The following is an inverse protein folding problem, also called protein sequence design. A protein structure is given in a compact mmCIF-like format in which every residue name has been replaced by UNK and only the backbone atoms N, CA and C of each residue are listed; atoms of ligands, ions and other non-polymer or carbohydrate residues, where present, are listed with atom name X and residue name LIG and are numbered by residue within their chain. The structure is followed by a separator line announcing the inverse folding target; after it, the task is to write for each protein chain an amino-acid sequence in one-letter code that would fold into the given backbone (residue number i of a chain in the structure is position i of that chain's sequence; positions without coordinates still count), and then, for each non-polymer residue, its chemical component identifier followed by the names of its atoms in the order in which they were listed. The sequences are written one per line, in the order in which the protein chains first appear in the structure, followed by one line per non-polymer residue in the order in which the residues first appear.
data_IF_994209598492
#
_entry.id   IF_994209598492
#
_cell.length_a   1.000
_cell.length_b   1.000
_cell.length_c   1.000
_cell.angle_alpha   90.00
_cell.angle_beta   90.00
_cell.angle_gamma   90.00
#
_symmetry.space_group_name_H-M   'P 1'
#
loop_
_entity.id
_entity.type
_entity.pdbx_description
1 polymer ?
#
# COMPACT_ATOMS: atom_id res chain seq x y z
N UNK A 1 9.04 25.19 24.00
CA UNK A 1 8.96 23.78 23.39
C UNK A 1 7.54 22.82 23.87
N UNK A 2 6.88 22.87 24.86
CA UNK A 2 5.67 22.33 25.37
C UNK A 2 4.89 22.56 24.18
N UNK A 3 4.50 23.85 23.44
CA UNK A 3 3.57 24.57 22.59
C UNK A 3 3.73 23.24 21.27
N UNK A 4 4.64 23.55 21.26
CA UNK A 4 4.91 22.17 19.90
C UNK A 4 4.80 20.74 19.54
N UNK A 5 5.10 20.37 20.98
CA UNK A 5 5.04 19.32 21.53
C UNK A 5 3.31 18.57 21.30
N UNK A 6 2.89 19.55 22.49
CA UNK A 6 1.34 19.96 22.20
C UNK A 6 1.11 19.55 20.61
N UNK A 7 1.20 20.63 19.93
CA UNK A 7 0.68 20.62 18.69
C UNK A 7 0.63 19.24 17.95
N UNK A 8 1.92 18.84 17.59
CA UNK A 8 2.90 17.49 16.82
C UNK A 8 2.12 16.27 17.63
N UNK A 9 1.90 16.54 19.06
CA UNK A 9 1.20 15.59 19.41
C UNK A 9 -0.84 15.41 18.89
N UNK A 10 -1.24 16.60 18.76
CA UNK A 10 -2.66 17.01 18.64
C UNK A 10 -2.57 16.48 16.77
N UNK A 11 -1.47 16.50 16.10
CA UNK A 11 -1.43 16.63 14.53
C UNK A 11 -1.38 15.24 14.22
N UNK A 12 -0.78 14.65 15.11
CA UNK A 12 -0.18 12.73 15.28
C UNK A 12 -1.37 12.43 15.66
N UNK A 13 -2.26 12.74 16.48
CA UNK A 13 -3.29 11.95 16.62
C UNK A 13 -4.54 11.94 15.53
N UNK A 14 -4.84 13.22 15.24
CA UNK A 14 -5.83 13.32 13.91
C UNK A 14 -5.18 12.16 12.81
N UNK A 15 -3.91 12.46 12.39
CA UNK A 15 -3.68 11.78 11.15
C UNK A 15 -3.91 10.05 11.29
N UNK A 16 -3.36 10.11 12.94
CA UNK A 16 -2.88 8.42 12.60
C UNK A 16 -4.63 7.81 13.00
N UNK A 17 -5.93 8.73 13.43
CA UNK A 17 -7.17 8.47 13.34
C UNK A 17 -7.31 8.12 12.17
N UNK A 18 -7.39 8.60 10.82
CA UNK A 18 -7.57 8.49 9.53
C UNK A 18 -6.70 7.13 9.02
N UNK A 19 -5.88 6.75 9.48
CA UNK A 19 -5.38 5.42 9.12
C UNK A 19 -6.10 4.34 10.05
N UNK A 20 -5.99 4.59 11.34
CA UNK A 20 -6.68 3.43 12.39
C UNK A 20 -8.72 3.67 11.60
N UNK A 21 -8.99 4.18 10.44
CA UNK A 21 -10.39 3.76 10.03
C UNK A 21 -9.83 3.64 8.47
N UNK A 22 -8.72 3.37 8.12
CA UNK A 22 -8.52 3.69 6.38
C UNK A 22 -9.14 1.87 6.31
N UNK A 23 -9.20 0.53 7.24
CA UNK A 23 -9.39 -0.99 6.57
C UNK A 23 -11.27 -0.34 6.85
N UNK A 24 -11.92 0.12 7.21
CA UNK A 24 -13.49 0.50 7.25
C UNK A 24 -13.99 -0.09 5.90
N UNK A 25 -13.35 0.48 5.16
CA UNK A 25 -13.69 -0.15 3.78
C UNK A 25 -13.75 -1.46 3.88
N UNK A 26 -12.77 -2.21 3.93
CA UNK A 26 -12.59 -3.53 4.15
C UNK A 26 -13.64 -3.92 4.64
N UNK A 27 -13.76 -3.56 5.97
CA UNK A 27 -14.88 -4.37 7.29
C UNK A 27 -16.79 -3.74 6.54
N UNK A 28 -16.47 -2.79 5.86
CA UNK A 28 -17.87 -2.77 5.32
C UNK A 28 -17.89 -3.68 3.95
N UNK A 29 -16.92 -4.28 3.51
CA UNK A 29 -17.17 -5.12 2.25
C UNK A 29 -17.16 -6.45 3.22
N UNK A 30 -17.01 -6.76 4.17
CA UNK A 30 -16.59 -8.22 4.95
C UNK A 30 -18.48 -7.98 5.69
N UNK A 31 -18.98 -7.03 6.13
CA UNK A 31 -20.27 -6.91 6.68
C UNK A 31 -21.34 -7.01 5.41
N UNK A 32 -21.18 -6.67 4.20
CA UNK A 32 -21.91 -6.95 2.97
C UNK A 32 -21.77 -8.25 2.54
N UNK A 33 -20.55 -9.08 2.37
CA UNK A 33 -20.62 -10.36 1.95
C UNK A 33 -20.64 -11.82 2.98
N UNK A 34 -20.65 -10.97 4.17
CA UNK A 34 -21.16 -11.95 5.33
C UNK A 34 -19.97 -13.12 5.88
N UNK A 35 -18.70 -12.63 4.83
CA UNK A 35 -17.79 -13.41 4.75
C UNK A 35 -16.43 -12.60 4.54
N UNK A 36 -14.93 -13.23 5.36
CA UNK A 36 -14.09 -12.43 5.83
C UNK A 36 -13.44 -12.55 4.25
N UNK A 37 -13.91 -13.47 3.45
CA UNK A 37 -13.24 -14.02 1.64
C UNK A 37 -11.76 -14.20 2.25
N UNK A 38 -10.56 -13.41 1.43
CA UNK A 38 -9.64 -13.49 1.32
C UNK A 38 -8.31 -12.96 2.42
N UNK A 39 -9.55 -12.38 3.43
CA UNK A 39 -8.68 -10.76 4.13
C UNK A 39 -7.94 -11.97 5.30
N UNK A 40 -6.82 -11.55 5.59
CA UNK A 40 -5.89 -12.18 7.16
C UNK A 40 -6.54 -10.79 8.10
N UNK A 41 -6.73 -11.35 9.18
CA UNK A 41 -7.51 -11.22 10.50
C UNK A 41 -5.77 -10.63 11.75
N UNK A 42 -5.04 -10.95 11.41
CA UNK A 42 -3.76 -11.35 12.03
C UNK A 42 -2.80 -9.94 12.06
N UNK A 43 -3.41 -8.81 11.24
CA UNK A 43 -3.07 -7.40 11.13
C UNK A 43 -3.38 -6.79 11.89
N UNK A 44 -4.95 -7.07 12.40
CA UNK A 44 -5.76 -6.51 13.05
C UNK A 44 -5.31 -6.38 14.90
N UNK A 45 -5.17 -8.05 14.79
CA UNK A 45 -4.48 -8.23 16.34
C UNK A 45 -3.14 -7.90 17.05
N UNK A 46 -2.44 -7.92 15.57
CA UNK A 46 -0.72 -7.57 16.02
C UNK A 46 -1.33 -6.08 16.32
N UNK A 47 -1.84 -5.33 15.44
CA UNK A 47 -2.05 -3.78 15.76
C UNK A 47 -2.75 -3.50 17.28
N UNK A 48 -3.79 -4.21 17.63
CA UNK A 48 -4.51 -4.18 18.74
C UNK A 48 -3.26 -4.22 19.99
N UNK A 49 -2.53 -5.53 20.28
CA UNK A 49 -1.52 -5.96 20.63
C UNK A 49 -0.32 -3.99 20.87
N UNK A 50 0.20 -4.27 19.64
CA UNK A 50 0.58 -2.54 19.69
C UNK A 50 -0.30 -1.34 20.54
N UNK A 51 -1.52 -0.93 20.04
CA UNK A 51 -2.19 0.21 20.39
C UNK A 51 -2.47 -0.38 22.13
N UNK A 52 -2.41 -1.09 22.33
CA UNK A 52 -2.48 -1.61 24.19
C UNK A 52 -0.91 -1.50 25.22
N UNK A 53 -0.06 -1.64 24.13
CA UNK A 53 1.01 -1.68 25.17
C UNK A 53 1.36 -0.12 25.02
N UNK A 54 1.23 0.68 23.53
CA UNK A 54 1.48 1.82 23.20
C UNK A 54 0.29 2.80 24.25
N UNK A 55 -0.41 2.40 24.57
CA UNK A 55 -1.23 3.39 25.36
C UNK A 55 -1.28 2.95 26.61
N UNK A 56 -0.92 2.03 27.24
CA UNK A 56 0.11 1.62 28.81
C UNK A 56 1.04 2.58 28.74
N UNK A 57 2.03 2.62 28.49
CA UNK A 57 3.09 3.59 28.36
C UNK A 57 3.04 5.07 27.98
N UNK A 58 1.90 5.51 27.52
CA UNK A 58 1.53 6.64 27.34
C UNK A 58 0.91 7.18 28.90
N UNK A 59 0.02 6.37 29.58
CA UNK A 59 -0.56 6.95 30.66
C UNK A 59 0.28 7.32 31.84
N UNK A 60 -0.37 8.41 32.66
CA UNK A 60 0.92 9.27 33.15
C UNK A 60 2.01 8.80 34.63
N UNK A 61 0.88 7.47 35.18
CA UNK A 61 1.92 7.04 35.76
C UNK A 61 2.97 6.31 35.21
N UNK A 62 3.00 6.02 33.78
CA UNK A 62 4.30 5.03 33.30
C UNK A 62 5.13 6.37 32.62
N UNK A 63 4.30 7.01 31.95
CA UNK A 63 5.36 8.20 31.30
C UNK A 63 4.46 9.50 31.42
N UNK A 64 4.64 10.60 32.40
CA UNK A 64 4.19 11.69 32.94
C UNK A 64 3.40 12.72 31.37
N UNK A 65 4.86 12.73 30.54
CA UNK A 65 4.35 13.83 29.21
C UNK A 65 4.01 13.19 28.33
N UNK A 66 3.00 11.74 28.06
CA UNK A 66 2.79 10.90 26.71
C UNK A 66 1.51 10.43 26.60
N UNK A 67 0.88 11.38 27.44
CA UNK A 67 -1.13 11.47 27.44
C UNK A 67 -1.43 11.38 25.63
N UNK A 68 -0.90 12.12 25.20
CA UNK A 68 -1.34 11.93 23.46
C UNK A 68 -0.96 10.81 23.00
N UNK A 69 0.02 9.98 23.57
CA UNK A 69 -0.07 8.66 23.07
C UNK A 69 -0.76 7.59 23.44
N UNK A 70 -1.20 7.87 24.83
CA UNK A 70 -2.35 7.20 25.01
C UNK A 70 -3.92 7.42 24.63
N UNK A 71 -4.41 8.28 24.34
CA UNK A 71 -5.34 8.58 23.54
C UNK A 71 -5.36 8.18 22.28
N UNK A 72 -4.24 8.55 21.50
CA UNK A 72 -4.60 7.88 19.88
C UNK A 72 -4.21 6.57 20.22
N UNK A 73 -3.65 5.76 21.32
CA UNK A 73 -4.19 4.05 21.22
C UNK A 73 -4.85 3.53 21.57
N UNK A 74 -5.52 4.48 22.25
CA UNK A 74 -6.33 3.88 22.90
C UNK A 74 -7.50 3.80 22.64
N UNK A 75 -7.93 4.91 21.56
CA UNK A 75 -8.61 5.01 20.66
C UNK A 75 -8.39 3.69 19.77
N UNK A 76 -6.94 3.93 19.12
CA UNK A 76 -7.26 2.83 17.66
C UNK A 76 -7.21 1.17 18.65
N UNK A 77 -6.77 0.92 19.75
CA UNK A 77 -7.32 -0.56 20.74
C UNK A 77 -8.65 -0.86 20.42
N UNK A 78 -9.92 0.52 20.77
CA UNK A 78 -11.12 0.32 20.58
C UNK A 78 -11.59 0.09 19.25
N UNK A 79 -11.13 0.84 18.28
CA UNK A 79 -11.44 0.33 16.71
C UNK A 79 -11.13 -1.32 16.48
N UNK A 80 -9.87 -1.35 16.71
CA UNK A 80 -9.33 -1.92 16.23
C UNK A 80 -9.72 -3.70 16.96
N UNK A 81 -10.39 -3.35 18.03
CA UNK A 81 -11.70 -4.35 18.80
C UNK A 81 -12.54 -4.70 18.19
N UNK A 82 -13.22 -3.72 17.58
CA UNK A 82 -14.44 -3.74 16.75
C UNK A 82 -13.76 -4.50 15.72
N UNK A 83 -12.61 -4.27 14.89
CA UNK A 83 -12.18 -5.04 13.68
C UNK A 83 -11.95 -6.61 13.50
N UNK A 84 -11.37 -6.64 15.00
CA UNK A 84 -11.10 -8.17 15.14
C UNK A 84 -12.45 -8.55 15.46
N UNK A 85 -13.53 -7.83 16.36
CA UNK A 85 -14.74 -8.71 16.68
C UNK A 85 -15.74 -8.94 15.66
N UNK A 86 -15.73 -8.31 14.40
CA UNK A 86 -16.40 -8.56 13.14
C UNK A 86 -15.39 -9.81 12.39
N UNK A 87 -14.17 -9.61 12.37
CA UNK A 87 -13.43 -10.34 11.83
C UNK A 87 -13.92 -11.89 12.07
N UNK A 88 -13.69 -12.58 13.90
CA UNK A 88 -14.12 -13.20 14.61
C UNK A 88 -15.83 -13.81 14.21
N UNK A 89 -16.54 -13.14 13.54
CA UNK A 89 -18.23 -13.49 13.58
C UNK A 89 -18.36 -14.07 12.30
N UNK A 90 -17.35 -13.22 11.17
CA UNK A 90 -17.53 -13.90 9.64
C UNK A 90 -16.50 -14.82 9.50
N UNK A 91 -15.52 -15.22 10.05
CA UNK A 91 -14.86 -15.77 9.53
C UNK A 91 -14.67 -17.58 9.20
N UNK A 92 -14.21 -18.20 8.65
CA UNK A 92 -14.30 -19.73 8.47
C UNK A 92 -13.58 -20.45 9.97
N UNK A 93 -14.50 -21.30 10.79
CA UNK A 93 -13.76 -22.06 11.72
C UNK A 93 -12.21 -22.29 11.85
N UNK A 94 -11.68 -22.21 11.04
CA UNK A 94 -9.96 -22.44 10.96
C UNK A 94 -9.31 -21.32 10.80
N UNK A 95 -9.88 -20.34 10.66
CA UNK A 95 -9.28 -18.76 10.58
C UNK A 95 -9.57 -18.56 11.68
N UNK A 96 -10.29 -18.38 12.01
CA UNK A 96 -11.34 -17.89 13.79
C UNK A 96 -10.61 -18.33 15.05
N UNK A 97 -10.19 -20.05 14.37
CA UNK A 97 -9.12 -20.61 15.59
C UNK A 97 -8.18 -19.91 15.88
N UNK A 98 -7.55 -19.50 14.82
CA UNK A 98 -5.46 -18.75 14.53
C UNK A 98 -5.86 -17.48 15.19
N UNK A 99 -7.14 -16.47 15.02
CA UNK A 99 -7.32 -15.35 15.33
C UNK A 99 -7.31 -15.66 16.99
N UNK A 100 -8.81 -16.12 17.44
CA UNK A 100 -9.00 -16.62 19.16
C UNK A 100 -7.55 -17.23 19.87
N UNK A 101 -6.69 -17.76 18.94
CA UNK A 101 -5.14 -18.40 19.63
C UNK A 101 -4.17 -16.95 20.09
N UNK A 102 -4.44 -16.06 18.70
CA UNK A 102 -3.73 -14.91 19.20
C UNK A 102 -4.19 -14.04 19.83
N UNK A 103 -5.17 -13.76 20.01
CA UNK A 103 -6.35 -12.84 20.80
C UNK A 103 -5.93 -13.18 22.40
N UNK A 104 -5.88 -14.35 22.65
CA UNK A 104 -5.14 -15.11 23.89
C UNK A 104 -3.62 -14.53 24.44
N UNK A 105 -2.72 -14.53 23.67
CA UNK A 105 -1.52 -14.59 23.01
C UNK A 105 -1.65 -13.14 23.47
N UNK A 106 -2.02 -12.11 22.82
CA UNK A 106 -2.16 -10.94 23.15
C UNK A 106 -2.68 -10.26 24.56
N UNK A 107 -3.82 -10.78 25.19
CA UNK A 107 -4.41 -10.58 26.84
C UNK A 107 -3.19 -10.96 27.44
N UNK A 108 -2.36 -12.15 27.17
CA UNK A 108 -1.71 -12.07 27.99
C UNK A 108 -0.11 -12.02 27.78
N UNK A 109 0.56 -11.37 26.45
CA UNK A 109 1.54 -10.57 27.16
C UNK A 109 0.87 -9.07 27.67
N UNK A 110 -0.32 -8.22 26.98
CA UNK A 110 -0.56 -7.43 28.12
C UNK A 110 -0.62 -7.65 29.73
N UNK A 111 -1.46 -8.11 29.78
CA UNK A 111 -1.68 -8.53 31.36
C UNK A 111 -0.28 -8.74 31.89
N UNK A 112 0.47 -9.28 31.46
CA UNK A 112 1.91 -9.46 31.94
C UNK A 112 2.39 -8.36 31.95
N UNK A 113 2.91 -7.48 31.18
CA UNK A 113 2.94 -6.21 31.08
C UNK A 113 2.38 -4.96 32.20
N UNK A 114 1.35 -4.99 32.21
CA UNK A 114 0.87 -4.52 32.88
C UNK A 114 0.87 -4.69 34.75
N UNK A 115 0.90 -6.19 35.13
CA UNK A 115 1.33 -6.28 36.37
C UNK A 115 2.20 -6.05 36.80
N UNK A 116 3.52 -6.71 36.16
CA UNK A 116 5.04 -6.40 36.63
C UNK A 116 4.98 -5.12 36.29
N UNK A 117 4.55 -4.14 35.50
CA UNK A 117 4.95 -2.63 35.54
C UNK A 117 4.16 -2.15 36.29
N UNK A 118 3.15 -2.47 37.10
CA UNK A 118 2.38 -2.00 38.56
C UNK A 118 3.12 -2.49 39.58
N UNK A 119 3.05 -3.53 39.58
CA UNK A 119 3.59 -4.35 40.70
C UNK A 119 4.58 -4.30 41.25
N UNK A 120 5.94 -4.78 40.44
CA UNK A 120 7.43 -5.32 40.65
C UNK A 120 8.05 -4.03 40.12
N UNK A 121 7.73 -3.27 39.50
CA UNK A 121 8.33 -1.67 38.75
C UNK A 121 8.13 -0.52 39.32
N UNK A 122 8.74 0.95 39.74
CA UNK A 122 8.71 1.94 39.96
C UNK A 122 9.69 2.91 39.32
N UNK A 123 8.86 4.10 39.02
CA UNK A 123 9.73 5.19 38.17
C UNK A 123 10.45 4.88 37.10
N UNK A 124 11.11 5.26 37.09
CA UNK A 124 12.12 4.92 35.71
C UNK A 124 12.03 3.87 35.00
N UNK A 125 12.16 2.66 36.05
CA UNK A 125 12.99 1.28 35.58
C UNK A 125 11.39 0.92 34.71
N UNK A 126 9.80 1.30 35.36
CA UNK A 126 8.59 1.11 35.19
C UNK A 126 8.66 1.48 33.80
N UNK A 127 8.91 2.88 33.53
CA UNK A 127 8.82 3.94 32.22
C UNK A 127 9.82 3.19 31.10
N UNK A 128 10.89 2.68 31.42
CA UNK A 128 12.18 2.20 30.66
C UNK A 128 11.76 0.28 29.96
N UNK A 129 10.74 -0.47 31.15
CA UNK A 129 10.09 -1.85 30.81
C UNK A 129 8.97 -1.69 30.14
N UNK A 130 7.97 -0.81 30.17
CA UNK A 130 6.61 -0.46 29.04
C UNK A 130 7.74 0.15 27.97
N UNK A 131 8.33 1.42 27.87
CA UNK A 131 8.64 1.63 26.39
C UNK A 131 9.50 0.71 26.09
N UNK A 132 10.49 0.13 26.27
CA UNK A 132 10.94 -1.17 25.44
C UNK A 132 9.65 -2.31 24.78
N UNK A 133 9.10 -2.30 25.71
CA UNK A 133 8.08 -3.31 25.18
C UNK A 133 7.18 -2.82 23.92
N UNK A 134 6.51 -1.62 24.10
CA UNK A 134 5.65 -1.12 23.22
C UNK A 134 6.76 -1.16 21.77
N UNK A 135 7.91 -0.33 22.04
CA UNK A 135 9.02 -0.11 20.65
C UNK A 135 9.14 -1.27 20.01
N UNK A 136 9.93 -2.39 21.13
CA UNK A 136 10.29 -3.82 20.16
C UNK A 136 8.93 -4.17 19.37
N UNK A 137 7.50 -4.40 19.77
CA UNK A 137 6.00 -5.01 19.06
C UNK A 137 6.17 -4.04 18.00
N UNK A 138 6.21 -2.27 18.15
CA UNK A 138 5.91 -1.17 16.95
C UNK A 138 7.24 -1.65 15.85
N UNK A 139 8.39 -2.05 16.19
CA UNK A 139 9.19 -2.53 15.51
C UNK A 139 8.79 -4.15 14.39
N UNK A 140 8.49 -4.64 15.38
CA UNK A 140 8.16 -5.62 14.61
C UNK A 140 6.99 -5.97 13.56
N UNK A 141 6.32 -4.56 13.91
CA UNK A 141 4.80 -4.85 12.99
C UNK A 141 5.16 -3.73 11.75
N UNK A 142 6.43 -3.62 11.64
CA UNK A 142 7.49 -2.90 10.11
C UNK A 142 7.72 -3.79 9.82
N UNK A 143 8.23 -4.98 9.98
CA UNK A 143 9.01 -5.93 9.25
C UNK A 143 8.12 -6.13 8.28
N UNK A 144 7.33 -6.41 8.43
CA UNK A 144 6.06 -6.93 7.13
C UNK A 144 6.14 -5.94 5.97
N UNK A 145 5.88 -4.66 6.10
CA UNK A 145 6.10 -3.56 4.77
C UNK A 145 7.55 -3.73 4.35
N UNK A 146 8.50 -3.34 5.31
CA UNK A 146 9.49 -3.56 4.92
C UNK A 146 9.95 -5.09 3.65
N UNK A 147 9.42 -5.93 4.31
CA UNK A 147 10.16 -7.32 3.53
C UNK A 147 9.28 -7.30 1.99
N UNK A 148 7.93 -6.28 1.92
CA UNK A 148 7.55 -6.22 0.41
C UNK A 148 8.47 -5.20 -0.28
N UNK A 149 9.27 -4.27 0.47
CA UNK A 149 9.49 -3.67 -0.07
C UNK A 149 11.21 -3.71 -0.82
N UNK A 150 11.90 -4.43 0.32
CA UNK A 150 12.76 -5.26 0.39
C UNK A 150 12.69 -6.57 -1.10
N UNK A 151 11.31 -7.42 -0.94
CA UNK A 151 11.58 -8.65 -1.77
C UNK A 151 11.27 -7.57 -3.29
N UNK A 152 10.44 -6.90 -3.39
CA UNK A 152 10.44 -6.31 -4.31
C UNK A 152 11.77 -5.69 -5.50
N UNK A 153 12.95 -5.38 -4.77
CA UNK A 153 14.00 -5.27 -5.54
C UNK A 153 15.13 -6.09 -4.99
N UNK A 154 15.39 -6.58 -3.73
CA UNK A 154 16.79 -7.83 -3.86
C UNK A 154 16.48 -8.76 -2.77
N UNK A 155 17.19 -9.62 -2.87
CA UNK A 155 17.31 -10.97 -2.53
C UNK A 155 16.55 -11.54 -0.87
N UNK A 156 16.17 -12.71 -1.70
CA UNK A 156 15.56 -14.11 -0.34
C UNK A 156 16.46 -14.33 0.76
N UNK A 157 17.36 -13.93 1.14
CA UNK A 157 17.95 -14.53 2.40
C UNK A 157 18.12 -14.17 3.73
N UNK A 158 16.80 -12.80 3.83
CA UNK A 158 16.29 -12.92 5.52
C UNK A 158 14.47 -13.38 5.64
N UNK A 159 14.94 -14.82 4.84
CA UNK A 159 13.60 -15.66 5.60
C UNK A 159 14.00 -16.34 6.14
N UNK A 160 15.04 -16.80 6.56
CA UNK A 160 15.28 -17.74 7.66
C UNK A 160 14.72 -17.39 9.37
N UNK A 161 14.81 -16.16 9.65
CA UNK A 161 14.71 -16.07 11.15
C UNK A 161 13.20 -15.24 11.02
N UNK A 162 12.53 -15.28 10.13
CA UNK A 162 10.80 -14.66 10.44
C UNK A 162 10.05 -16.06 9.63
N UNK A 163 10.60 -17.09 9.13
CA UNK A 163 10.23 -18.32 8.58
C UNK A 163 9.29 -19.45 9.82
N UNK A 164 10.20 -19.24 10.85
CA UNK A 164 9.68 -20.39 12.45
C UNK A 164 8.45 -19.92 12.42
N UNK A 165 7.70 -18.52 12.82
CA UNK A 165 7.01 -18.17 13.26
C UNK A 165 5.44 -18.47 11.76
N UNK A 166 6.18 -18.53 10.85
CA UNK A 166 5.70 -18.26 9.43
C UNK A 166 5.44 -19.47 8.52
N UNK A 167 5.80 -20.19 9.34
CA UNK A 167 5.40 -21.86 8.12
C UNK A 167 4.02 -22.33 8.34
N UNK A 168 3.31 -21.90 9.10
CA UNK A 168 1.58 -22.27 8.88
C UNK A 168 0.66 -21.72 8.76
N UNK A 169 1.11 -19.76 7.99
CA UNK A 169 0.26 -18.67 7.78
C UNK A 169 0.56 -17.86 6.70
N UNK A 170 1.79 -18.02 6.08
CA UNK A 170 2.42 -16.95 5.54
C UNK A 170 2.15 -16.61 3.58
N UNK A 171 1.14 -17.48 3.13
CA UNK A 171 0.48 -16.73 1.79
C UNK A 171 -0.21 -15.69 1.53
N UNK A 172 -1.40 -15.23 3.39
CA UNK A 172 -2.06 -14.21 2.75
C UNK A 172 -2.00 -12.82 2.81
N UNK A 173 -0.62 -12.25 3.69
CA UNK A 173 -0.54 -10.94 3.65
C UNK A 173 0.32 -10.29 2.74
N UNK A 174 0.97 -11.64 1.91
CA UNK A 174 1.57 -10.72 0.36
C UNK A 174 0.13 -10.72 -0.69
N UNK A 175 -0.57 -11.53 -0.39
CA UNK A 175 -1.57 -11.81 -1.61
C UNK A 175 -2.48 -10.75 -1.45
N UNK A 176 -3.20 -9.86 0.03
CA UNK A 176 -3.55 -9.09 -0.28
C UNK A 176 -3.44 -7.05 -0.75
N UNK A 177 -1.56 -7.44 -0.46
CA UNK A 177 -1.20 -5.96 -1.73
C UNK A 177 -0.78 -6.29 -2.93
N UNK A 178 -0.74 -7.92 -3.62
CA UNK A 178 -0.38 -8.71 -4.70
C UNK A 178 -2.02 -8.41 -5.20
N UNK A 179 -2.85 -7.91 -4.66
CA UNK A 179 -4.31 -8.51 -5.45
C UNK A 179 -4.94 -7.22 -5.39
N UNK A 180 -4.64 -6.04 -5.08
CA UNK A 180 -4.64 -4.91 -5.12
C UNK A 180 -4.07 -4.41 -6.53
N UNK A 181 -2.41 -5.14 -6.54
CA UNK A 181 -2.17 -5.06 -7.79
C UNK A 181 -2.58 -5.50 -9.36
N UNK A 182 -2.95 -6.76 -8.83
CA UNK A 182 -3.50 -7.48 -10.07
C UNK A 182 -4.67 -6.91 -10.51
N UNK A 183 -5.39 -6.55 -9.67
CA UNK A 183 -7.18 -5.79 -9.99
C UNK A 183 -7.06 -4.71 -11.53
N UNK A 184 -5.87 -4.74 -11.72
CA UNK A 184 -5.93 -3.12 -12.64
C UNK A 184 -7.09 -2.30 -12.42
N UNK A 185 -7.07 -1.61 -11.29
CA UNK A 185 -6.82 -0.54 -10.30
C UNK A 185 -6.34 -0.13 -9.64
N UNK A 186 -5.68 0.90 -9.94
CA UNK A 186 -4.51 2.13 -9.72
C UNK A 186 -5.63 2.58 -8.93
N UNK A 187 -6.50 2.54 -8.09
CA UNK A 187 -7.31 3.54 -7.07
C UNK A 187 -7.08 2.69 -5.64
N UNK A 188 -6.20 1.92 -5.25
CA UNK A 188 -6.05 1.39 -3.55
C UNK A 188 -4.71 1.45 -3.36
N UNK A 189 -3.75 1.71 -4.16
CA UNK A 189 -2.86 2.29 -3.57
C UNK A 189 -2.19 3.41 -3.35
N UNK A 190 -3.21 4.34 -2.30
CA UNK A 190 -3.73 5.74 -2.65
C UNK A 190 -2.12 6.65 -1.94
N UNK A 191 -1.77 7.68 -2.93
CA UNK A 191 -1.08 8.10 -2.39
C UNK A 191 -1.46 9.17 -1.16
N UNK A 192 -2.62 9.07 -0.78
CA UNK A 192 -2.65 9.89 0.19
C UNK A 192 -2.87 8.90 1.32
N UNK A 193 -2.89 7.45 1.28
CA UNK A 193 -2.73 6.34 2.95
C UNK A 193 -1.03 6.40 2.71
N UNK A 194 0.00 6.65 1.95
CA UNK A 194 1.13 7.06 2.26
C UNK A 194 1.93 7.97 2.86
N UNK A 195 0.90 9.18 2.31
CA UNK A 195 1.14 10.32 2.64
C UNK A 195 0.93 10.46 4.19
N UNK A 196 -0.52 10.02 4.46
CA UNK A 196 -0.83 10.16 6.03
C UNK A 196 0.10 9.62 7.23
N UNK A 197 0.64 8.18 5.93
CA UNK A 197 1.66 7.61 7.18
C UNK A 197 2.91 8.52 7.42
N UNK A 198 3.41 8.88 6.28
CA UNK A 198 4.53 9.89 6.38
C UNK A 198 4.41 11.09 7.82
N UNK A 199 2.58 11.50 7.06
CA UNK A 199 2.52 12.74 8.25
C UNK A 199 2.43 12.17 9.75
N UNK A 200 1.65 11.16 9.69
CA UNK A 200 1.46 10.75 10.96
C UNK A 200 3.09 10.37 11.81
N UNK A 201 4.34 9.58 10.82
CA UNK A 201 5.39 8.98 11.43
C UNK A 201 6.25 10.55 11.45
N UNK A 202 6.17 10.68 11.01
CA UNK A 202 6.76 12.48 10.90
C UNK A 202 6.12 13.24 12.37
N UNK A 203 5.02 13.36 12.45
CA UNK A 203 4.81 14.13 13.81
C UNK A 203 4.79 13.18 14.96
N UNK A 204 4.91 12.06 15.00
CA UNK A 204 4.87 11.44 16.65
C UNK A 204 6.58 11.27 16.29
N UNK A 205 7.52 11.13 15.44
CA UNK A 205 8.92 11.58 15.43
C UNK A 205 9.46 12.53 16.37
N UNK A 206 9.10 13.52 15.75
CA UNK A 206 9.12 15.18 16.37
C UNK A 206 8.81 15.53 17.59
N UNK A 207 7.55 14.64 17.65
CA UNK A 207 6.97 14.76 19.26
C UNK A 207 7.74 13.56 20.39
N UNK A 208 8.29 12.89 19.93
CA UNK A 208 9.13 11.62 20.71
C UNK A 208 10.60 12.69 21.03
N UNK A 209 11.28 13.11 19.84
CA UNK A 209 12.51 14.32 20.14
C UNK A 209 12.19 15.64 21.03
N UNK A 210 11.33 16.07 20.80
CA UNK A 210 10.84 17.29 21.62
C UNK A 210 10.34 17.00 22.81
N UNK A 211 9.82 15.62 23.15
CA UNK A 211 9.67 15.36 24.93
C UNK A 211 11.00 14.54 25.25
N UNK A 212 12.42 14.05 24.13
CA UNK A 212 13.32 13.84 24.98
C UNK A 212 13.08 12.02 25.30
N UNK A 213 12.04 11.61 24.18
CA UNK A 213 11.72 9.67 25.13
C UNK A 213 12.10 8.85 23.24
N UNK A 214 12.88 8.05 23.47
CA UNK A 214 13.11 7.73 22.25
C UNK A 214 12.23 6.56 22.25
N UNK A 215 11.32 6.08 22.82
CA UNK A 215 10.44 4.90 23.19
C UNK A 215 9.98 5.12 21.76
N UNK A 216 8.98 6.37 21.84
CA UNK A 216 8.66 7.43 21.20
C UNK A 216 8.97 7.62 19.59
N UNK A 217 10.67 8.63 19.99
CA UNK A 217 10.81 8.54 18.43
C UNK A 217 11.39 7.62 17.75
N UNK A 218 11.84 6.39 18.18
CA UNK A 218 12.73 5.63 16.89
C UNK A 218 11.79 4.74 16.31
N UNK A 219 10.42 4.01 16.99
CA UNK A 219 9.51 3.43 16.32
C UNK A 219 8.87 4.28 14.93
N UNK A 220 8.61 5.39 15.60
CA UNK A 220 8.00 6.35 14.77
C UNK A 220 9.01 6.96 13.62
N UNK A 221 10.43 7.15 13.95
CA UNK A 221 11.28 7.18 12.75
C UNK A 221 11.29 5.96 11.83
N UNK A 222 11.13 5.33 12.42
CA UNK A 222 10.89 3.85 11.47
C UNK A 222 9.77 4.15 10.11
N UNK A 223 8.64 4.57 11.01
CA UNK A 223 7.34 4.61 10.57
C UNK A 223 7.47 5.63 9.25
N UNK A 224 8.32 6.31 9.50
CA UNK A 224 8.25 8.02 8.94
C UNK A 224 9.37 7.42 7.41
N UNK A 225 10.21 6.91 7.42
CA UNK A 225 11.31 6.25 6.91
C UNK A 225 10.49 5.44 5.74
N UNK A 226 9.79 4.57 6.14
CA UNK A 226 8.94 3.93 5.33
C UNK A 226 7.92 4.56 4.43
N UNK A 227 7.10 5.64 4.96
CA UNK A 227 6.48 6.06 4.36
C UNK A 227 7.22 7.54 3.19
N UNK A 228 7.94 7.47 3.84
CA UNK A 228 9.22 8.21 2.44
C UNK A 228 9.36 7.55 1.39
N UNK A 229 9.82 6.00 1.70
CA UNK A 229 9.86 5.37 0.62
C UNK A 229 9.21 5.39 -0.18
N UNK A 230 7.84 4.92 0.17
CA UNK A 230 6.75 4.31 0.01
C UNK A 230 6.35 5.77 -1.48
N UNK A 231 6.50 7.29 -0.79
CA UNK A 231 5.82 8.52 -1.49
C UNK A 231 7.06 8.78 -2.60
N UNK A 232 8.41 7.98 -2.40
CA UNK A 232 9.58 8.02 -3.46
C UNK A 232 9.12 6.79 -4.34
N UNK A 233 9.00 6.03 -4.16
CA UNK A 233 8.43 4.92 -5.25
C UNK A 233 6.90 5.13 -5.80
N UNK A 234 6.24 5.77 -5.41
CA UNK A 234 5.21 6.27 -5.79
C UNK A 234 5.55 7.15 -6.69
N UNK A 235 6.63 8.75 -6.41
CA UNK A 235 6.62 9.74 -7.45
C UNK A 235 7.43 9.00 -8.71
N UNK A 236 8.67 7.84 -8.64
CA UNK A 236 9.43 7.11 -9.52
C UNK A 236 8.21 6.58 -10.29
N UNK A 237 7.49 5.58 -10.21
CA UNK A 237 6.56 5.07 -10.95
C UNK A 237 5.70 5.27 -11.53
N UNK A 238 5.02 6.82 -11.28
CA UNK A 238 3.85 7.60 -11.68
C UNK A 238 4.25 8.12 -12.63
N UNK A 239 5.62 8.98 -12.50
CA UNK A 239 6.34 9.19 -14.12
C UNK A 239 6.54 8.25 -14.94
N UNK A 240 7.00 7.20 -14.65
CA UNK A 240 7.18 6.49 -15.88
C UNK A 240 5.99 6.18 -16.29
N UNK A 241 4.36 5.96 -16.07
CA UNK A 241 3.08 5.33 -16.84
C UNK A 241 2.73 6.86 -17.62
N UNK A 242 3.47 8.46 -17.44
CA UNK A 242 2.94 9.36 -17.99
C UNK A 242 3.30 9.75 -19.34
N UNK A 243 4.09 8.33 -20.10
CA UNK A 243 4.24 8.30 -21.46
C UNK A 243 4.06 7.33 -22.11
N UNK A 244 2.53 7.41 -23.17
CA UNK A 244 2.38 6.79 -24.24
C UNK A 244 3.45 6.01 -24.96
N UNK A 245 4.52 5.06 -24.85
CA UNK A 245 5.11 5.05 -26.03
C UNK A 245 4.16 4.85 -27.13
N UNK A 246 4.31 5.95 -28.16
CA UNK A 246 3.99 5.77 -29.76
C UNK A 246 4.48 4.98 -29.64
N UNK A 247 3.78 3.33 -30.86
CA UNK A 247 4.64 2.82 -31.26
C UNK A 247 5.66 3.43 -32.29
N UNK A 248 6.64 4.22 -32.19
CA UNK A 248 7.69 4.37 -33.41
C UNK A 248 8.21 3.13 -34.15
N UNK A 249 7.92 2.08 -34.43
CA UNK A 249 8.42 1.24 -35.64
C UNK A 249 8.82 1.71 -36.65
N UNK A 250 10.36 2.49 -36.47
CA UNK A 250 10.93 2.36 -37.58
C UNK A 250 12.48 2.33 -37.49
N UNK A 251 13.23 1.45 -38.24
CA UNK A 251 14.19 1.10 -38.45
C UNK A 251 14.64 0.00 -39.55
N UNK A 252 14.84 0.22 -40.67
CA UNK A 252 14.77 -0.63 -41.69
C UNK A 252 14.46 -0.60 -42.73
N UNK A 253 14.89 0.41 -43.76
CA UNK A 253 15.02 0.64 -44.96
C UNK A 253 14.82 -0.13 -46.03
N UNK A 254 14.15 0.23 -46.81
CA UNK A 254 14.59 0.05 -48.34
C UNK A 254 13.48 0.66 -49.09
N UNK A 255 14.06 1.73 -49.67
CA UNK A 255 13.91 2.53 -51.45
C UNK A 255 12.53 2.52 -51.84
N UNK A 256 12.15 3.37 -52.41
CA UNK A 256 11.10 3.67 -53.68
C UNK A 256 9.84 3.58 -53.48
N UNK A 257 9.02 4.56 -53.30
CA UNK A 257 7.98 5.09 -54.01
C UNK A 257 6.86 4.16 -55.44
N UNK A 258 5.90 3.69 -54.18
CA UNK A 258 4.44 3.82 -54.92
C UNK A 258 4.24 4.60 -55.61
N UNK A 259 3.82 4.70 -56.91
CA UNK A 259 2.28 5.22 -57.37
C UNK A 259 2.18 6.78 -57.78
N UNK A 260 3.31 7.26 -58.42
CA UNK A 260 2.66 8.39 -59.18
C UNK A 260 2.76 8.54 -61.00
N UNK A 261 2.88 7.40 -61.04
CA UNK A 261 2.75 6.73 -62.63
C UNK A 261 1.28 6.28 -63.07
N UNK A 262 0.24 6.30 -61.94
CA UNK A 262 -0.88 6.80 -62.55
C UNK A 262 -2.12 6.92 -62.65
N UNK A 263 -1.58 8.43 -62.31
CA UNK A 263 -2.56 9.91 -62.80
C UNK A 263 -2.09 10.60 -64.11
N UNK A 264 -0.74 9.86 -65.05
CA UNK A 264 -0.77 10.45 -66.29
C UNK A 264 -0.66 9.58 -67.62
N UNK A 265 -1.63 8.35 -67.12
CA UNK A 265 -2.24 8.19 -68.67
C UNK A 265 -3.41 8.35 -68.51
N UNK A 266 -4.45 8.73 -68.05
CA UNK A 266 -6.24 8.65 -68.56
C UNK A 266 -5.92 9.70 -68.87
N UNK A 267 -5.20 10.95 -69.51
CA UNK A 267 -5.51 12.01 -70.04
C UNK A 267 -5.24 11.79 -71.88
N UNK A 268 -4.71 10.51 -72.25
CA UNK A 268 -4.67 10.26 -74.05
C UNK A 268 -5.70 9.66 -74.66
N UNK A 269 -7.06 9.97 -74.04
CA UNK A 269 -7.96 9.01 -74.66
C UNK A 269 -9.22 9.59 -75.36
N UNK A 270 -9.15 10.94 -74.84
CA UNK A 270 -10.10 11.89 -75.30
C UNK A 270 -10.43 12.97 -76.30
N UNK A 271 -9.55 12.52 -77.51
CA UNK A 271 -9.33 13.81 -78.44
C UNK A 271 -9.68 12.75 -79.66
N UNK A 272 -10.50 12.76 -80.34
CA UNK A 272 -10.81 13.24 -81.62
C UNK A 272 -11.80 11.39 -81.78
N UNK A 273 -13.24 11.55 -81.56
CA UNK A 273 -14.33 11.28 -82.13
C UNK A 273 -14.60 12.81 -83.08
N UNK A 274 -14.32 13.19 -84.33
CA UNK A 274 -15.11 13.35 -85.27
C UNK A 274 -14.77 12.61 -87.12
N UNK A 275 -15.94 12.68 -87.75
CA UNK A 275 -16.25 12.10 -88.39
C UNK A 275 -16.69 10.97 -89.68
N UNK A 276 -17.95 10.58 -89.41
CA UNK A 276 -18.71 10.03 -90.80
C UNK A 276 -18.19 8.65 -91.65
N UNK A 277 -18.93 8.08 -91.15
CA UNK A 277 -20.41 7.38 -92.33
C UNK A 277 -19.64 7.63 -93.53
N UNK A 278 -19.68 6.58 -94.10
CA UNK A 278 -19.94 6.15 -95.56
C UNK A 278 -19.31 4.66 -95.84
N UNK A 279 -20.85 3.59 -96.08
CA UNK A 279 -21.08 2.79 -97.15
C UNK A 279 -20.16 2.20 -98.41
N UNK A 280 -20.17 1.20 -98.81
CA UNK A 280 -19.80 0.89 -100.10
C UNK A 280 -18.92 -0.09 -100.64
N UNK A 281 -18.75 -1.27 -100.91
CA UNK A 281 -18.86 -2.13 -102.37
C UNK A 281 -17.18 -1.85 -102.91
N UNK A 282 -16.90 -2.72 -103.99
CA UNK A 282 -15.94 -3.32 -105.19
C UNK A 282 -14.46 -3.49 -104.82
N UNK A 283 -14.19 -4.07 -104.37
CA UNK A 283 -13.64 -5.08 -105.66
C UNK A 283 -12.90 -4.78 -107.11
N UNK A 284 -11.68 -4.88 -107.16
CA UNK A 284 -10.86 -5.39 -108.46
C UNK A 284 -10.55 -4.43 -109.46
N UNK A 285 -9.21 -4.10 -109.75
CA UNK A 285 -8.51 -4.19 -110.88
C UNK A 285 -7.51 -3.30 -110.57
N UNK A 286 -5.86 -3.78 -111.25
CA UNK A 286 -6.48 -4.55 -112.81
C UNK A 286 -4.77 -5.70 -112.86
N UNK A 287 -4.63 -6.20 -114.01
CA UNK A 287 -3.41 -6.78 -113.91
C UNK A 287 -1.86 -7.36 -113.79
N UNK A 288 -1.63 -8.62 -114.30
CA UNK A 288 -2.07 -9.26 -115.13
C UNK A 288 -1.14 -10.48 -114.76
#
# INVERSE_FOLDING_TARGET
MDVLHFLFGVFGNVTALFLFLAPAITFKRILKSRSTENFSGIPYVMTLLNCLLSAWYGLPFVSPNNLLVSTINGTGAAIESIYVLVFIIFAPKKEKGKILGLLTFVIAVFSTVAFVSLFALHGHSRKLFCGLAATIFSIIMYASPLSIMVSSRIIPLFDCCLLFSCRNSSASSYVTQRLVIKTKSVEFMPFFLSLFVFLCGTSWFVYGLLGGDPFVAVPNGFGCGLGAAQLILYAIYRNNHGEPKKASSNGGSSLEMGEKEKQKQNQNQNGINTSSNSNHLNNSHNQV
#
